data_IF_873703429375
#
_entry.id   IF_873703429375
#
_cell.length_a   1.000
_cell.length_b   1.000
_cell.length_c   1.000
_cell.angle_alpha   90.00
_cell.angle_beta   90.00
_cell.angle_gamma   90.00
#
_symmetry.space_group_name_H-M   'P 1'
#
loop_
_entity.id
_entity.type
_entity.pdbx_description
1 polymer ?
#
# COMPACT_ATOMS: atom_id res chain seq x y z
N UNK A 1 -11.69 -28.01 26.45
CA UNK A 1 -12.38 -28.63 25.43
C UNK A 1 -12.93 -28.14 24.78
N UNK A 2 -13.45 -27.60 23.19
CA UNK A 2 -13.99 -27.00 22.89
C UNK A 2 -14.93 -27.95 22.00
N UNK A 3 -16.56 -27.27 21.00
CA UNK A 3 -17.15 -27.98 20.59
C UNK A 3 -17.07 -26.98 19.32
N UNK A 4 -16.26 -28.04 17.81
CA UNK A 4 -16.05 -26.75 17.00
C UNK A 4 -17.34 -26.93 15.48
N UNK A 5 -18.23 -27.41 16.19
CA UNK A 5 -18.87 -27.63 15.03
C UNK A 5 -20.24 -26.82 14.97
N UNK A 6 -20.65 -26.58 13.89
CA UNK A 6 -21.54 -25.11 13.48
C UNK A 6 -20.56 -23.61 13.33
N UNK A 7 -19.62 -23.45 13.63
CA UNK A 7 -19.42 -22.28 13.55
C UNK A 7 -19.14 -21.50 14.38
N UNK A 8 -19.45 -21.55 15.75
CA UNK A 8 -19.76 -21.74 17.51
C UNK A 8 -18.67 -22.10 18.63
N UNK A 9 -17.64 -21.40 18.41
CA UNK A 9 -16.54 -21.88 19.44
C UNK A 9 -17.53 -21.79 21.12
N UNK A 10 -18.13 -23.26 21.73
CA UNK A 10 -18.77 -23.19 23.36
C UNK A 10 -17.81 -24.53 23.57
N UNK A 11 -17.81 -24.18 24.96
CA UNK A 11 -17.05 -25.06 25.76
C UNK A 11 -17.81 -26.71 25.95
N UNK A 12 -17.06 -27.39 25.27
CA UNK A 12 -17.56 -28.97 25.30
C UNK A 12 -18.16 -29.10 27.02
N UNK A 13 -19.13 -29.80 27.10
CA UNK A 13 -19.61 -30.27 28.47
C UNK A 13 -20.24 -31.56 28.45
N UNK A 14 -19.66 -32.41 27.39
CA UNK A 14 -20.11 -34.05 27.35
C UNK A 14 -18.87 -34.82 26.41
N UNK A 15 -18.56 -36.06 26.55
CA UNK A 15 -17.79 -36.98 25.67
C UNK A 15 -18.56 -38.29 25.49
N UNK A 16 -18.77 -38.11 24.05
CA UNK A 16 -19.42 -39.56 23.06
C UNK A 16 -18.34 -40.79 23.37
N UNK A 17 -18.65 -41.76 23.78
CA UNK A 17 -17.01 -42.43 24.15
C UNK A 17 -17.07 -43.48 22.68
N UNK A 18 -18.46 -43.57 21.70
CA UNK A 18 -18.32 -44.08 20.30
C UNK A 18 -17.52 -43.77 19.34
N UNK A 19 -17.73 -42.27 19.49
CA UNK A 19 -17.18 -41.01 18.17
C UNK A 19 -16.07 -40.51 18.84
N UNK A 20 -15.82 -40.71 20.29
CA UNK A 20 -14.31 -40.18 21.04
C UNK A 20 -14.38 -38.53 20.66
N UNK A 21 -15.88 -38.27 20.88
CA UNK A 21 -15.73 -36.58 20.54
C UNK A 21 -16.74 -35.51 21.44
N UNK A 22 -16.17 -34.26 22.16
CA UNK A 22 -16.62 -33.83 22.95
C UNK A 22 -17.47 -32.83 22.50
N UNK A 23 -18.80 -32.83 22.94
CA UNK A 23 -19.83 -32.22 22.57
C UNK A 23 -20.28 -31.42 23.37
N UNK A 24 -21.06 -30.07 22.95
CA UNK A 24 -21.72 -28.94 23.47
C UNK A 24 -22.65 -29.50 23.92
N UNK A 25 -23.92 -28.41 24.63
CA UNK A 25 -25.66 -28.58 24.90
C UNK A 25 -25.94 -29.20 23.70
N UNK A 26 -26.05 -28.09 22.93
CA UNK A 26 -27.03 -28.40 21.78
C UNK A 26 -25.66 -29.62 21.07
N UNK A 27 -24.76 -29.82 20.49
CA UNK A 27 -24.21 -30.98 19.91
C UNK A 27 -24.94 -32.30 20.38
N UNK A 28 -24.66 -32.40 21.92
CA UNK A 28 -25.34 -33.34 22.93
C UNK A 28 -26.28 -34.00 22.38
N UNK A 29 -27.54 -32.75 22.14
CA UNK A 29 -29.04 -32.81 21.95
C UNK A 29 -29.41 -33.40 20.76
N UNK A 30 -28.48 -32.95 19.47
CA UNK A 30 -28.54 -33.49 18.01
C UNK A 30 -28.03 -34.86 17.98
N UNK A 31 -27.16 -35.11 18.42
CA UNK A 31 -26.55 -36.45 18.83
C UNK A 31 -27.11 -37.63 19.57
N UNK A 32 -27.47 -37.07 20.43
CA UNK A 32 -28.84 -38.13 20.88
C UNK A 32 -30.08 -38.18 20.02
N UNK A 33 -30.27 -37.31 19.19
CA UNK A 33 -31.65 -37.62 18.62
C UNK A 33 -31.65 -37.63 17.09
N UNK A 34 -30.60 -38.20 16.59
CA UNK A 34 -29.86 -38.98 15.51
C UNK A 34 -30.17 -39.99 15.55
N UNK A 35 -30.52 -41.10 14.58
CA UNK A 35 -31.08 -42.27 14.60
C UNK A 35 -29.77 -43.05 14.58
N UNK A 36 -28.49 -42.77 13.93
CA UNK A 36 -27.07 -43.38 14.13
C UNK A 36 -26.54 -43.15 15.09
N UNK A 37 -26.93 -42.36 16.32
CA UNK A 37 -25.84 -41.99 17.25
C UNK A 37 -26.71 -42.04 18.90
N UNK A 38 -28.46 -41.85 18.60
CA UNK A 38 -28.79 -42.03 19.50
C UNK A 38 -28.78 -42.79 20.92
N UNK A 39 -28.00 -44.40 20.33
CA UNK A 39 -27.61 -45.06 20.97
C UNK A 39 -26.20 -45.14 21.65
N UNK A 40 -25.28 -44.12 21.59
CA UNK A 40 -24.11 -43.71 21.96
C UNK A 40 -24.15 -43.59 23.82
N UNK A 41 -23.49 -43.79 23.94
CA UNK A 41 -22.94 -43.60 25.73
C UNK A 41 -22.49 -42.39 25.27
N UNK A 42 -23.07 -41.39 26.27
CA UNK A 42 -22.38 -39.59 25.97
C UNK A 42 -22.08 -39.54 28.14
N UNK A 43 -21.30 -39.07 28.34
CA UNK A 43 -20.60 -38.74 29.63
C UNK A 43 -20.22 -37.02 30.12
N UNK A 44 -21.19 -36.59 30.88
CA UNK A 44 -20.14 -35.40 31.34
C UNK A 44 -18.72 -35.27 31.52
N UNK A 45 -18.36 -34.51 31.01
CA UNK A 45 -16.20 -34.21 31.15
C UNK A 45 -16.32 -33.67 32.68
N UNK A 46 -17.19 -33.62 33.56
CA UNK A 46 -17.17 -33.43 34.73
C UNK A 46 -16.74 -34.65 35.64
N UNK A 47 -17.63 -35.47 35.19
CA UNK A 47 -17.78 -36.62 35.68
C UNK A 47 -16.99 -37.85 35.50
N UNK A 48 -15.79 -37.73 34.31
CA UNK A 48 -14.54 -38.08 33.79
C UNK A 48 -13.83 -38.55 35.10
N UNK A 49 -13.35 -39.24 35.90
CA UNK A 49 -12.57 -39.71 37.21
C UNK A 49 -11.20 -40.15 36.20
N UNK A 50 -10.00 -40.22 36.99
CA UNK A 50 -8.85 -40.73 36.42
C UNK A 50 -9.04 -42.25 36.59
N UNK A 51 -9.93 -42.69 37.25
CA UNK A 51 -10.38 -44.21 37.80
C UNK A 51 -11.58 -44.39 36.64
N UNK A 52 -12.48 -43.50 36.64
CA UNK A 52 -13.44 -44.46 34.99
C UNK A 52 -12.66 -44.78 33.61
N UNK A 53 -12.90 -46.06 33.51
CA UNK A 53 -12.65 -46.57 32.60
C UNK A 53 -13.08 -46.46 31.30
N UNK A 54 -12.62 -45.47 30.40
CA UNK A 54 -13.58 -44.91 29.06
C UNK A 54 -13.78 -46.41 28.91
N UNK A 55 -14.81 -46.25 28.45
CA UNK A 55 -15.71 -47.30 28.20
C UNK A 55 -15.60 -48.15 27.26
N UNK A 56 -15.48 -49.82 27.03
CA UNK A 56 -15.31 -50.99 26.44
C UNK A 56 -15.45 -50.52 24.91
N UNK A 57 -16.03 -49.47 24.47
CA UNK A 57 -16.63 -48.90 23.30
C UNK A 57 -15.24 -48.65 21.96
N UNK A 58 -13.99 -49.14 22.73
CA UNK A 58 -13.27 -48.93 21.72
C UNK A 58 -13.11 -50.65 21.47
N UNK A 59 -13.98 -50.62 20.22
CA UNK A 59 -14.47 -52.05 19.91
C UNK A 59 -13.39 -52.80 19.81
N UNK A 60 -13.00 -53.52 20.33
CA UNK A 60 -12.22 -54.30 20.40
C UNK A 60 -12.27 -55.95 18.73
N UNK A 61 -12.57 -55.20 17.95
CA UNK A 61 -12.61 -56.46 17.24
C UNK A 61 -11.72 -55.87 15.78
N UNK A 62 -11.13 -56.37 14.69
CA UNK A 62 -10.51 -56.44 14.07
C UNK A 62 -11.09 -55.39 13.17
N UNK A 63 -10.18 -54.66 12.51
CA UNK A 63 -11.07 -54.37 11.39
C UNK A 63 -10.93 -55.24 9.86
N UNK A 64 -10.08 -55.73 9.43
CA UNK A 64 -10.28 -57.30 8.98
C UNK A 64 -11.32 -57.96 9.27
N UNK A 65 -11.26 -58.49 10.92
CA UNK A 65 -12.34 -59.84 10.84
C UNK A 65 -13.04 -59.40 12.00
N UNK A 66 -14.29 -58.48 11.54
CA UNK A 66 -15.31 -58.12 12.41
C UNK A 66 -15.91 -59.20 12.98
N UNK A 67 -15.74 -60.33 13.32
CA UNK A 67 -16.42 -60.73 13.80
C UNK A 67 -15.32 -61.48 15.50
N UNK A 68 -14.04 -61.14 14.86
CA UNK A 68 -13.10 -61.42 15.34
C UNK A 68 -12.43 -60.55 16.41
N UNK A 69 -11.98 -60.61 17.56
CA UNK A 69 -11.78 -59.79 18.89
C UNK A 69 -10.47 -59.44 18.82
N UNK A 70 -9.79 -58.32 18.87
CA UNK A 70 -8.46 -57.76 18.71
C UNK A 70 -7.84 -58.06 20.25
N UNK A 71 -6.59 -59.02 20.43
CA UNK A 71 -6.00 -59.75 22.02
C UNK A 71 -4.52 -59.52 21.55
N UNK A 72 -4.05 -59.57 20.60
CA UNK A 72 -2.68 -59.70 20.27
C UNK A 72 -2.56 -58.21 20.03
N UNK A 73 -0.66 -58.08 19.94
CA UNK A 73 -0.53 -56.78 18.72
C UNK A 73 0.93 -57.14 18.10
N UNK A 74 1.33 -56.57 17.11
CA UNK A 74 2.36 -57.12 16.38
C UNK A 74 3.35 -56.26 16.34
N UNK A 75 4.42 -56.18 17.28
CA UNK A 75 5.37 -55.13 17.09
C UNK A 75 6.17 -54.79 16.37
N UNK A 76 6.76 -56.07 15.21
CA UNK A 76 7.32 -55.81 14.39
C UNK A 76 6.14 -54.78 13.16
N UNK A 77 5.13 -54.50 13.27
CA UNK A 77 4.27 -53.25 12.39
C UNK A 77 3.37 -52.66 13.11
N UNK A 78 4.10 -52.46 14.22
CA UNK A 78 3.49 -51.67 15.62
C UNK A 78 1.74 -51.38 14.90
N UNK A 79 1.02 -52.15 15.10
CA UNK A 79 -0.70 -52.62 14.66
C UNK A 79 -1.29 -53.64 15.71
N UNK A 80 -2.20 -53.33 16.20
CA UNK A 80 -3.28 -54.38 16.97
C UNK A 80 -4.02 -55.24 16.37
N UNK A 81 -4.10 -56.61 16.90
CA UNK A 81 -4.51 -57.50 15.92
C UNK A 81 -5.26 -58.99 16.62
N UNK A 82 -6.25 -59.51 15.91
CA UNK A 82 -6.50 -60.69 16.24
C UNK A 82 -5.83 -61.99 16.02
N UNK A 83 -6.48 -63.22 16.49
CA UNK A 83 -5.86 -64.41 16.07
C UNK A 83 -5.55 -64.68 14.56
N UNK A 84 -7.00 -64.48 13.61
CA UNK A 84 -7.07 -64.82 12.59
C UNK A 84 -5.72 -63.91 11.74
N UNK A 85 -5.49 -62.43 12.04
CA UNK A 85 -4.73 -61.66 11.34
C UNK A 85 -3.26 -62.18 11.78
N UNK A 86 -3.02 -62.83 12.88
CA UNK A 86 -1.63 -63.22 13.26
C UNK A 86 -1.30 -64.60 12.16
N UNK A 87 -2.07 -65.48 12.12
CA UNK A 87 -2.30 -66.74 11.61
C UNK A 87 -2.53 -66.62 10.27
N UNK A 88 -3.04 -65.47 9.11
CA UNK A 88 -2.97 -65.45 7.57
C UNK A 88 -1.84 -64.33 7.61
N UNK A 89 -1.46 -63.15 8.33
CA UNK A 89 -1.33 -61.80 7.62
C UNK A 89 0.45 -61.76 8.85
N UNK A 90 0.53 -62.46 9.48
CA UNK A 90 1.59 -61.58 10.37
C UNK A 90 2.57 -63.61 10.98
N UNK A 91 2.29 -64.29 10.23
CA UNK A 91 2.37 -65.41 10.73
C UNK A 91 3.89 -65.48 10.90
N UNK A 92 4.99 -64.82 10.23
CA UNK A 92 6.08 -64.84 9.71
C UNK A 92 6.57 -63.27 11.17
N UNK A 93 6.18 -62.44 11.61
CA UNK A 93 6.16 -61.83 12.73
C UNK A 93 6.63 -62.29 13.80
N UNK A 94 8.07 -62.25 14.26
CA UNK A 94 8.69 -62.52 15.17
C UNK A 94 8.62 -62.21 16.63
N UNK A 95 7.78 -60.92 16.69
CA UNK A 95 7.34 -59.93 17.74
C UNK A 95 5.90 -60.09 18.22
N UNK A 96 5.23 -60.65 18.71
CA UNK A 96 3.68 -61.00 19.07
C UNK A 96 3.16 -61.16 19.96
N UNK A 97 2.71 -59.68 20.55
CA UNK A 97 2.68 -59.65 22.34
C UNK A 97 1.08 -59.61 22.75
N UNK A 98 0.67 -60.15 23.65
CA UNK A 98 -0.64 -59.75 24.50
C UNK A 98 -0.69 -58.64 24.20
N UNK A 99 -2.21 -57.47 24.02
CA UNK A 99 -2.17 -56.43 23.99
C UNK A 99 -2.21 -55.81 25.64
N UNK A 100 -1.78 -56.77 26.36
CA UNK A 100 -1.83 -55.87 27.98
C UNK A 100 -0.85 -55.72 28.12
N UNK A 101 0.00 -57.28 27.47
CA UNK A 101 1.49 -56.70 27.45
C UNK A 101 2.38 -55.71 27.01
N UNK A 102 1.55 -55.48 25.94
CA UNK A 102 2.09 -54.58 25.09
C UNK A 102 1.58 -52.87 25.55
N UNK A 103 0.36 -52.90 26.00
CA UNK A 103 -0.03 -51.61 26.36
C UNK A 103 0.68 -51.32 28.15
N UNK A 104 1.29 -52.28 28.87
CA UNK A 104 2.18 -52.29 29.61
C UNK A 104 3.56 -51.40 29.31
N UNK A 105 4.31 -51.86 28.34
CA UNK A 105 5.33 -51.36 27.65
C UNK A 105 5.07 -50.11 27.21
N UNK A 106 3.89 -49.99 26.21
CA UNK A 106 3.88 -48.57 26.03
C UNK A 106 3.52 -47.72 27.03
N UNK A 107 2.96 -47.92 27.97
CA UNK A 107 2.91 -46.83 28.86
C UNK A 107 3.93 -47.15 30.12
N UNK A 108 4.31 -48.19 30.47
CA UNK A 108 5.56 -47.39 30.91
C UNK A 108 7.02 -46.93 30.47
N UNK A 109 6.75 -47.08 29.12
CA UNK A 109 8.06 -45.74 28.42
C UNK A 109 7.13 -44.51 28.11
N UNK A 110 8.38 -43.92 28.62
CA UNK A 110 7.93 -42.25 28.77
C UNK A 110 7.33 -41.83 26.92
N UNK A 111 7.01 -42.64 26.40
CA UNK A 111 5.87 -41.80 24.97
C UNK A 111 4.94 -41.25 24.92
N UNK A 112 3.86 -42.08 25.96
CA UNK A 112 2.83 -41.26 26.38
C UNK A 112 3.03 -39.87 27.14
N UNK A 113 4.12 -39.84 27.87
CA UNK A 113 3.80 -38.53 28.42
C UNK A 113 4.72 -37.43 27.53
N UNK A 114 5.71 -38.06 27.04
CA UNK A 114 6.52 -37.22 25.77
C UNK A 114 5.35 -36.82 24.86
N UNK A 115 4.38 -37.64 24.01
CA UNK A 115 3.15 -36.89 23.53
C UNK A 115 2.09 -36.32 24.01
N UNK A 116 1.98 -36.56 25.14
CA UNK A 116 1.22 -35.04 26.16
C UNK A 116 1.75 -34.03 25.92
N UNK A 117 3.05 -33.88 25.99
CA UNK A 117 4.04 -32.51 26.63
C UNK A 117 4.07 -32.03 24.95
N UNK A 118 4.32 -32.94 23.94
CA UNK A 118 4.22 -32.12 22.54
C UNK A 118 3.05 -31.47 22.07
N UNK A 119 1.56 -32.31 22.33
CA UNK A 119 0.42 -31.70 22.47
C UNK A 119 0.37 -30.39 23.36
N UNK A 120 0.70 -30.18 24.48
CA UNK A 120 0.81 -29.17 25.27
C UNK A 120 1.13 -27.62 24.54
N UNK A 121 2.35 -28.56 24.22
CA UNK A 121 3.34 -27.14 23.95
C UNK A 121 3.35 -26.59 22.54
N UNK A 122 2.01 -27.17 21.55
CA UNK A 122 1.37 -27.10 20.17
C UNK A 122 0.31 -26.31 20.77
N UNK A 123 -0.16 -26.81 21.79
CA UNK A 123 -1.48 -25.56 22.47
C UNK A 123 -1.32 -25.00 23.17
N UNK A 124 -0.10 -24.33 23.66
CA UNK A 124 0.09 -22.86 24.34
C UNK A 124 0.69 -22.04 22.78
N UNK A 125 1.66 -22.85 21.85
CA UNK A 125 1.98 -21.91 20.58
C UNK A 125 0.63 -21.74 20.03
N UNK A 126 -0.20 -22.23 19.70
CA UNK A 126 -1.44 -21.47 19.20
C UNK A 126 -2.10 -20.58 20.44
N UNK A 127 -2.15 -20.72 21.20
CA UNK A 127 -2.82 -19.70 22.14
C UNK A 127 -1.59 -17.88 22.07
N UNK A 128 -0.32 -18.63 21.98
CA UNK A 128 0.69 -17.43 21.75
C UNK A 128 0.05 -16.66 20.14
N UNK A 129 -0.36 -17.40 19.46
CA UNK A 129 -0.24 -16.83 17.88
C UNK A 129 -1.32 -16.50 18.04
N UNK A 130 -2.60 -16.78 18.64
CA UNK A 130 -4.10 -16.26 18.84
C UNK A 130 -3.98 -15.00 19.38
N UNK A 131 -3.42 -14.42 20.41
CA UNK A 131 -3.01 -13.78 21.21
C UNK A 131 -2.51 -12.68 20.40
N UNK A 132 -1.09 -13.07 19.50
CA UNK A 132 -0.26 -12.03 18.86
C UNK A 132 -1.31 -11.37 17.78
N UNK A 133 -2.28 -12.57 16.85
CA UNK A 133 -3.32 -11.92 15.84
C UNK A 133 -4.33 -10.80 16.85
N UNK A 134 -4.64 -11.18 17.58
CA UNK A 134 -5.49 -10.15 18.22
C UNK A 134 -4.78 -8.74 18.39
N UNK A 135 -3.63 -8.74 19.27
CA UNK A 135 -2.97 -7.71 19.21
C UNK A 135 -2.84 -6.95 17.47
N UNK A 136 -2.55 -7.81 16.87
CA UNK A 136 -1.99 -7.09 15.23
C UNK A 136 -3.62 -6.57 14.80
N UNK A 137 -4.54 -7.32 15.11
CA UNK A 137 -5.98 -6.17 14.69
C UNK A 137 -6.41 -5.05 15.23
N UNK A 138 -6.46 -5.57 16.24
CA UNK A 138 -6.47 -4.06 17.23
C UNK A 138 -5.56 -3.08 16.93
N UNK A 139 -3.90 -3.05 16.91
CA UNK A 139 -3.07 -2.12 16.52
C UNK A 139 -3.46 -1.92 14.92
N UNK A 140 -3.72 -2.44 14.13
CA UNK A 140 -4.20 -2.21 12.41
C UNK A 140 -5.34 -1.12 12.88
N UNK A 141 -6.54 -1.52 13.28
CA UNK A 141 -7.55 -0.70 13.60
C UNK A 141 -7.23 0.43 14.21
N UNK A 142 -6.42 0.51 15.18
CA UNK A 142 -6.25 2.14 15.78
C UNK A 142 -5.40 2.80 14.76
N UNK A 143 -4.00 2.41 14.04
CA UNK A 143 -3.86 2.92 13.07
C UNK A 143 -4.43 3.49 11.83
N UNK A 144 -5.37 2.67 11.47
CA UNK A 144 -6.81 3.00 10.52
C UNK A 144 -7.14 4.99 10.71
N UNK A 145 -7.50 4.37 11.94
CA UNK A 145 -8.60 5.36 12.59
C UNK A 145 -7.68 6.69 12.49
N UNK A 146 -6.28 6.65 13.50
CA UNK A 146 -5.39 7.72 13.18
C UNK A 146 -5.32 8.71 12.12
N UNK A 147 -5.11 7.56 10.79
CA UNK A 147 -4.73 7.85 9.41
C UNK A 147 -6.09 8.54 8.76
N UNK A 148 -7.38 8.09 9.11
CA UNK A 148 -8.02 9.08 8.18
C UNK A 148 -8.39 10.41 9.04
N UNK A 149 -8.14 10.22 10.42
CA UNK A 149 -7.97 11.63 10.88
C UNK A 149 -6.83 12.60 10.59
N UNK A 150 -5.51 12.18 10.13
CA UNK A 150 -4.50 13.05 9.51
C UNK A 150 -4.86 13.22 7.89
N UNK A 151 -5.49 12.75 7.37
CA UNK A 151 -6.52 13.24 5.78
C UNK A 151 -7.34 14.41 5.86
N UNK A 152 -8.14 13.48 7.03
CA UNK A 152 -9.27 14.99 7.27
C UNK A 152 -8.47 16.08 7.79
N UNK A 153 -7.70 15.88 8.90
CA UNK A 153 -7.23 17.28 8.91
C UNK A 153 -5.86 18.26 8.07
N UNK A 154 -5.37 17.17 7.23
CA UNK A 154 -4.29 18.10 5.99
C UNK A 154 -5.71 18.51 4.86
N UNK A 155 -7.04 18.13 4.83
CA UNK A 155 -7.86 18.24 3.82
C UNK A 155 -8.76 19.60 4.49
N UNK A 156 -8.52 19.90 5.63
CA UNK A 156 -8.66 21.03 6.47
C UNK A 156 -8.06 22.45 6.08
N UNK A 157 -6.81 21.95 6.68
CA UNK A 157 -5.04 22.64 6.10
C UNK A 157 -5.56 23.45 4.86
N UNK A 158 -5.77 22.22 3.53
CA UNK A 158 -5.58 22.95 2.34
C UNK A 158 -6.86 23.88 1.91
N UNK A 159 -7.92 23.24 2.46
CA UNK A 159 -9.25 24.23 2.23
C UNK A 159 -8.97 25.94 3.02
N UNK A 160 -8.52 25.65 3.72
CA UNK A 160 -8.26 26.98 4.51
C UNK A 160 -6.98 27.80 4.15
N UNK A 161 -6.37 27.32 3.47
CA UNK A 161 -5.06 27.99 2.47
C UNK A 161 -5.62 28.36 1.24
N UNK A 162 -6.43 27.98 0.62
CA UNK A 162 -7.39 28.36 -0.69
C UNK A 162 -8.43 29.32 -0.34
N UNK A 163 -9.05 29.28 1.03
CA UNK A 163 -9.62 30.53 0.94
C UNK A 163 -9.10 31.66 1.63
N UNK A 164 -7.76 31.52 2.51
CA UNK A 164 -6.93 32.57 2.64
C UNK A 164 -6.39 32.99 1.42
N UNK A 165 -6.03 32.20 0.20
CA UNK A 165 -5.51 32.97 -0.84
C UNK A 165 -6.31 34.14 -1.80
N UNK A 166 -7.80 33.29 -1.87
CA UNK A 166 -9.06 33.66 -1.98
C UNK A 166 -9.26 35.08 -2.14
N UNK A 167 -9.44 35.17 -0.10
CA UNK A 167 -9.60 36.26 0.37
C UNK A 167 -8.42 37.20 0.01
N UNK A 168 -7.76 37.59 0.26
CA UNK A 168 -6.68 37.87 -0.16
C UNK A 168 -6.24 37.97 -1.50
N UNK A 169 -6.39 37.52 -2.48
CA UNK A 169 -6.50 38.05 -4.56
C UNK A 169 -7.66 38.98 -4.84
N UNK A 170 -9.12 38.83 -3.81
CA UNK A 170 -9.96 39.90 -3.83
C UNK A 170 -9.75 41.08 -3.10
N UNK A 171 -8.98 40.79 -2.31
CA UNK A 171 -8.73 42.23 -1.61
C UNK A 171 -8.18 42.78 -2.20
N UNK A 172 -6.74 42.19 -3.03
CA UNK A 172 -6.02 43.28 -4.06
C UNK A 172 -6.33 43.55 -4.70
N UNK A 173 -7.59 43.15 -5.74
CA UNK A 173 -8.39 43.73 -6.53
C UNK A 173 -9.18 44.64 -6.21
N UNK A 174 -9.45 44.65 -5.10
CA UNK A 174 -10.31 46.04 -4.90
C UNK A 174 -9.84 47.23 -4.74
N UNK A 175 -8.50 46.91 -3.84
CA UNK A 175 -7.54 47.86 -4.02
C UNK A 175 -7.18 48.78 -5.05
N UNK A 176 -6.91 47.78 -6.21
CA UNK A 176 -6.56 48.59 -7.67
C UNK A 176 -7.79 48.87 -8.33
N UNK A 177 -8.92 48.25 -7.92
CA UNK A 177 -10.39 49.17 -8.66
C UNK A 177 -10.75 50.40 -7.87
N UNK A 178 -10.63 50.45 -6.57
CA UNK A 178 -10.51 51.99 -5.78
C UNK A 178 -9.41 53.19 -6.37
N UNK A 179 -8.39 52.39 -6.49
CA UNK A 179 -7.08 53.31 -6.77
C UNK A 179 -7.50 53.79 -8.31
N UNK A 180 -7.79 53.02 -9.08
CA UNK A 180 -8.22 53.10 -10.63
C UNK A 180 -10.06 54.60 -10.41
N UNK A 181 -10.49 54.05 -9.51
CA UNK A 181 -11.64 54.47 -9.38
C UNK A 181 -11.59 55.72 -9.17
N UNK A 182 -10.58 56.10 -8.10
CA UNK A 182 -10.52 57.48 -7.64
C UNK A 182 -9.71 58.23 -8.80
N UNK A 183 -8.62 58.20 -9.55
CA UNK A 183 -8.42 58.66 -10.67
C UNK A 183 -8.73 58.91 -11.45
N UNK A 184 -10.05 58.46 -12.15
CA UNK A 184 -11.49 58.80 -12.90
C UNK A 184 -12.39 59.56 -12.21
N UNK A 185 -12.57 59.38 -10.83
CA UNK A 185 -13.24 60.20 -10.40
C UNK A 185 -12.69 61.91 -10.03
N UNK A 186 -11.38 61.60 -9.94
CA UNK A 186 -10.86 63.27 -10.06
C UNK A 186 -10.62 63.60 -11.49
N UNK A 187 -10.68 63.17 -12.29
CA UNK A 187 -10.13 63.30 -13.72
C UNK A 187 -12.10 64.26 -14.17
N UNK A 188 -13.29 63.34 -13.57
CA UNK A 188 -14.63 63.69 -14.38
C UNK A 188 -14.84 65.05 -13.63
N UNK A 189 -14.47 65.21 -11.92
CA UNK A 189 -14.99 66.59 -11.01
C UNK A 189 -14.13 67.55 -11.96
N UNK A 190 -12.63 67.53 -12.27
CA UNK A 190 -11.76 68.29 -12.89
C UNK A 190 -12.54 68.90 -14.59
N UNK A 191 -13.00 68.02 -15.81
CA UNK A 191 -13.75 68.43 -16.51
C UNK A 191 -15.33 69.14 -15.69
N UNK A 192 -16.07 68.93 -15.19
CA UNK A 192 -17.06 69.00 -14.63
C UNK A 192 -16.86 70.90 -14.49
N UNK A 193 -15.49 70.96 -13.58
CA UNK A 193 -15.45 72.31 -13.20
C UNK A 193 -14.92 73.06 -14.46
N UNK A 194 -14.52 72.68 -15.22
CA UNK A 194 -13.86 73.29 -16.52
C UNK A 194 -14.92 73.47 -17.57
N UNK A 195 -16.25 72.22 -17.63
CA UNK A 195 -17.38 72.93 -18.26
C UNK A 195 -17.96 74.02 -18.12
N UNK A 196 -18.23 74.28 -16.19
CA UNK A 196 -18.96 74.76 -15.63
C UNK A 196 -18.31 76.63 -15.74
N UNK A 197 -17.11 76.49 -16.16
CA UNK A 197 -16.30 78.08 -16.50
C UNK A 197 -16.69 78.27 -18.03
N UNK A 198 -16.38 77.30 -19.15
CA UNK A 198 -16.96 77.72 -20.39
C UNK A 198 -18.67 77.93 -20.25
N UNK A 199 -19.31 76.97 -19.52
CA UNK A 199 -20.36 77.60 -19.71
C UNK A 199 -21.01 78.79 -19.26
N UNK A 200 -19.92 79.78 -18.41
CA UNK A 200 -19.75 80.81 -17.52
C UNK A 200 -19.63 81.77 -18.72
N UNK A 201 -18.72 81.54 -18.95
CA UNK A 201 -18.13 82.61 -20.38
C UNK A 201 -19.20 82.75 -21.44
N UNK A 202 -19.90 81.39 -22.35
CA UNK A 202 -20.71 81.66 -23.16
C UNK A 202 -21.89 82.78 -22.55
N UNK A 203 -22.52 82.38 -20.79
CA UNK A 203 -23.33 83.41 -20.85
C UNK A 203 -23.25 84.71 -21.00
N UNK A 204 -21.92 85.01 -20.41
CA UNK A 204 -20.93 86.91 -20.44
C UNK A 204 -21.07 87.04 -21.42
N UNK A 205 -20.64 86.11 -22.76
CA UNK A 205 -20.39 86.36 -24.44
C UNK A 205 -22.11 87.03 -24.72
N UNK A 206 -22.45 85.88 -24.36
CA UNK A 206 -24.20 86.31 -24.91
C UNK A 206 -24.93 87.88 -24.15
N UNK A 207 -24.63 87.47 -23.07
CA UNK A 207 -25.00 88.94 -22.32
C UNK A 207 -24.43 90.35 -23.12
N UNK A 208 -23.14 90.54 -23.44
CA UNK A 208 -22.32 91.57 -23.78
C UNK A 208 -22.48 91.39 -25.75
N UNK A 209 -22.96 90.50 -25.97
CA UNK A 209 -23.23 90.96 -27.45
C UNK A 209 -24.87 91.40 -27.49
N UNK A 210 -25.59 90.78 -26.97
CA UNK A 210 -27.03 91.22 -26.61
C UNK A 210 -27.33 93.00 -26.09
N UNK A 211 -26.49 93.19 -25.22
CA UNK A 211 -26.61 94.76 -24.46
C UNK A 211 -25.32 95.35 -24.31
N UNK A 212 -24.31 95.26 -24.93
CA UNK A 212 -23.00 96.57 -24.74
C UNK A 212 -22.65 96.90 -26.20
N UNK A 213 -21.55 97.87 -25.91
CA UNK A 213 -20.78 98.84 -26.81
C UNK A 213 -20.13 97.67 -28.14
N UNK A 214 -20.00 97.53 -29.17
CA UNK A 214 -19.02 97.17 -30.09
C UNK A 214 -17.55 97.17 -29.80
N UNK A 215 -17.07 97.90 -29.00
CA UNK A 215 -15.98 98.04 -27.74
C UNK A 215 -15.76 97.01 -26.98
N UNK A 216 -16.60 97.41 -26.29
CA UNK A 216 -17.11 96.24 -24.87
C UNK A 216 -16.91 94.68 -25.18
N UNK A 217 -17.83 94.05 -26.69
CA UNK A 217 -17.69 93.37 -27.23
C UNK A 217 -16.36 92.67 -27.80
N UNK A 218 -15.47 93.27 -27.76
CA UNK A 218 -14.39 93.18 -28.51
C UNK A 218 -12.92 92.99 -27.50
N UNK A 219 -13.36 93.53 -26.66
CA UNK A 219 -12.48 93.39 -25.61
C UNK A 219 -13.15 92.50 -24.54
N UNK A 220 -14.32 92.06 -24.38
CA UNK A 220 -14.32 90.64 -23.67
C UNK A 220 -14.06 89.45 -24.67
N UNK A 221 -14.67 89.37 -26.15
CA UNK A 221 -14.04 88.76 -26.66
C UNK A 221 -12.88 88.10 -26.68
N UNK A 222 -11.49 89.03 -26.68
CA UNK A 222 -10.61 89.08 -26.62
C UNK A 222 -10.17 88.33 -25.41
N UNK A 223 -10.49 88.78 -24.39
CA UNK A 223 -10.07 88.04 -23.35
C UNK A 223 -10.86 86.59 -22.95
N UNK A 224 -12.21 86.00 -23.40
CA UNK A 224 -12.45 84.53 -23.61
C UNK A 224 -11.50 84.09 -24.49
N UNK A 225 -11.17 84.71 -25.68
CA UNK A 225 -10.46 84.07 -26.75
C UNK A 225 -8.99 83.14 -26.05
N UNK A 226 -8.07 84.16 -25.62
CA UNK A 226 -7.35 84.17 -24.49
C UNK A 226 -7.28 83.25 -23.53
N UNK A 227 -8.50 83.01 -22.85
CA UNK A 227 -8.59 81.51 -21.53
C UNK A 227 -8.89 80.35 -22.31
N UNK A 228 -9.45 80.57 -23.51
CA UNK A 228 -9.90 79.13 -24.26
C UNK A 228 -8.45 78.78 -24.79
N UNK A 229 -7.87 79.39 -25.66
CA UNK A 229 -6.21 79.00 -26.02
C UNK A 229 -5.36 78.61 -24.83
N UNK A 230 -5.24 79.01 -23.44
CA UNK A 230 -5.09 78.50 -22.37
C UNK A 230 -5.33 77.14 -21.48
N UNK A 231 -7.31 77.00 -21.86
CA UNK A 231 -7.03 75.83 -21.83
C UNK A 231 -7.38 74.69 -22.67
N UNK A 232 -7.04 74.85 -23.87
CA UNK A 232 -7.06 74.09 -25.15
C UNK A 232 -5.45 73.49 -25.14
N UNK A 233 -4.12 74.37 -24.51
CA UNK A 233 -2.93 73.66 -24.53
C UNK A 233 -2.63 72.75 -23.37
N UNK A 234 -3.95 73.07 -22.20
CA UNK A 234 -3.54 72.28 -20.83
C UNK A 234 -4.15 70.89 -21.42
N UNK A 235 -5.54 71.17 -22.56
CA UNK A 235 -5.91 69.57 -22.80
C UNK A 235 -5.60 68.58 -23.50
N UNK A 236 -4.56 69.14 -24.51
CA UNK A 236 -3.46 68.61 -25.23
C UNK A 236 -2.42 67.44 -24.93
N UNK A 237 -2.34 67.99 -22.95
CA UNK A 237 -1.35 67.06 -22.27
C UNK A 237 -1.86 65.93 -21.74
N UNK A 238 -3.39 65.72 -21.41
CA UNK A 238 -4.17 65.04 -20.77
C UNK A 238 -4.22 63.88 -21.49
N UNK A 239 -3.82 63.25 -22.25
CA UNK A 239 -4.09 62.24 -23.29
C UNK A 239 -4.35 60.87 -22.62
N UNK A 240 -5.65 61.01 -21.89
CA UNK A 240 -6.46 60.28 -20.92
C UNK A 240 -6.78 58.67 -21.51
N UNK A 241 -6.12 57.66 -21.43
CA UNK A 241 -6.49 56.42 -21.95
C UNK A 241 -7.66 55.99 -21.33
N UNK A 242 -9.20 56.06 -21.97
CA UNK A 242 -10.22 55.83 -21.46
C UNK A 242 -10.17 53.91 -21.25
N UNK A 243 -9.52 53.70 -21.78
CA UNK A 243 -9.41 52.05 -21.59
C UNK A 243 -9.06 51.14 -20.69
N UNK A 244 -9.32 51.73 -18.80
CA UNK A 244 -8.89 51.05 -17.49
C UNK A 244 -9.16 49.99 -18.05
N UNK A 245 -8.89 48.89 -18.37
CA UNK A 245 -9.09 47.03 -17.77
C UNK A 245 -8.41 47.31 -16.75
N UNK A 246 -9.65 46.85 -15.56
CA UNK A 246 -8.87 45.82 -14.75
C UNK A 246 -8.59 44.30 -15.60
N UNK A 247 -7.10 44.40 -15.85
CA UNK A 247 -6.82 42.78 -15.76
C UNK A 247 -6.82 41.68 -14.62
N UNK A 248 -7.25 40.66 -15.01
CA UNK A 248 -6.60 39.61 -13.97
C UNK A 248 -5.61 39.47 -13.51
N UNK A 249 -4.73 39.00 -12.28
CA UNK A 249 -3.75 38.58 -12.32
C UNK A 249 -3.08 37.91 -13.20
N UNK A 250 -2.33 37.96 -13.77
CA UNK A 250 -1.37 36.72 -14.59
C UNK A 250 -0.68 35.66 -13.35
N UNK A 251 -1.35 34.56 -12.73
CA UNK A 251 -0.88 34.10 -12.04
C UNK A 251 -1.69 32.36 -11.65
N UNK A 252 -2.64 32.27 -12.22
CA UNK A 252 -3.54 30.75 -11.95
C UNK A 252 -1.82 29.83 -12.06
N UNK A 253 -0.47 29.96 -12.32
CA UNK A 253 0.36 29.44 -12.17
C UNK A 253 0.77 29.24 -10.48
N UNK A 254 0.37 30.09 -10.07
CA UNK A 254 0.90 30.17 -8.25
C UNK A 254 -0.18 29.16 -7.71
N UNK A 255 -1.53 28.85 -8.30
CA UNK A 255 -2.37 28.11 -8.01
C UNK A 255 -1.93 27.09 -8.21
N UNK A 256 -1.72 26.65 -9.26
CA UNK A 256 -0.92 25.15 -9.56
C UNK A 256 -0.07 24.92 -8.85
N UNK A 257 1.43 25.74 -8.11
CA UNK A 257 2.70 25.73 -7.29
C UNK A 257 1.77 25.68 -5.99
N UNK A 258 0.77 25.81 -5.40
CA UNK A 258 0.16 25.45 -4.12
C UNK A 258 -0.51 24.23 -4.46
N UNK A 259 -1.34 23.85 -5.49
CA UNK A 259 -1.47 22.91 -5.41
C UNK A 259 -0.74 21.44 -5.51
N UNK A 260 0.24 21.66 -6.41
CA UNK A 260 1.71 21.21 -6.42
C UNK A 260 2.51 20.55 -5.20
N UNK A 261 2.63 21.68 -4.15
CA UNK A 261 3.09 21.89 -3.20
C UNK A 261 2.23 21.02 -2.01
N UNK A 262 0.70 21.34 -1.94
CA UNK A 262 0.08 20.30 -1.47
C UNK A 262 0.25 19.14 -1.99
N UNK A 263 0.37 18.78 -3.05
CA UNK A 263 0.46 17.38 -3.60
C UNK A 263 1.81 16.88 -3.16
N UNK A 264 2.74 17.78 -3.19
CA UNK A 264 4.30 17.35 -2.80
C UNK A 264 4.24 17.33 -0.46
N UNK A 265 3.33 17.35 -0.40
CA UNK A 265 3.00 17.16 1.22
C UNK A 265 2.64 15.70 1.15
N UNK A 266 3.82 14.53 0.61
CA UNK A 266 3.89 13.37 1.09
C UNK A 266 2.28 12.53 1.05
N UNK A 267 1.79 12.28 0.15
CA UNK A 267 1.30 10.71 -0.46
C UNK A 267 1.54 9.86 0.45
N UNK A 268 0.27 9.83 1.25
CA UNK A 268 -0.29 8.71 2.16
C UNK A 268 -1.16 7.72 1.53
N UNK A 269 -1.40 7.89 0.06
CA UNK A 269 -2.05 6.77 -0.50
C UNK A 269 -1.62 5.11 -0.53
N UNK A 270 -0.18 5.38 0.03
CA UNK A 270 0.62 4.29 0.06
C UNK A 270 -0.37 2.97 1.01
N UNK A 271 -1.17 3.23 1.73
CA UNK A 271 -2.10 2.35 2.72
C UNK A 271 -2.98 2.10 2.20
N UNK A 272 -4.12 2.87 1.69
CA UNK A 272 -5.19 1.90 0.77
C UNK A 272 -5.25 0.54 -0.21
N UNK A 273 -3.76 0.94 -0.72
CA UNK A 273 -3.61 -0.59 -1.68
C UNK A 273 -3.21 -1.65 -0.33
N UNK A 274 -2.79 -1.47 0.92
CA UNK A 274 -2.26 -2.63 1.85
C UNK A 274 -3.92 -3.05 2.20
N UNK A 275 -4.55 -2.05 2.51
CA UNK A 275 -6.26 -2.61 3.42
C UNK A 275 -6.89 -3.52 1.86
N UNK A 276 -6.82 -3.57 0.74
CA UNK A 276 -7.46 -4.27 -0.34
C UNK A 276 -6.72 -5.61 -0.56
N UNK A 277 -4.91 -5.42 -0.42
CA UNK A 277 -5.16 -6.89 -0.06
C UNK A 277 -5.42 -7.77 0.87
N UNK A 278 -5.79 -7.23 1.87
CA UNK A 278 -6.38 -8.52 3.40
C UNK A 278 -7.60 -8.72 3.16
N UNK A 279 -8.60 -7.95 1.82
CA UNK A 279 -9.98 -8.20 1.97
C UNK A 279 -9.96 -9.62 0.57
N UNK A 280 -8.71 -9.32 -0.16
CA UNK A 280 -8.92 -10.24 -1.24
C UNK A 280 -8.16 -11.37 -0.88
N UNK A 281 -8.21 -11.97 -0.42
CA UNK A 281 -7.34 -13.34 -0.20
C UNK A 281 -7.93 -14.64 0.42
N UNK A 282 -8.52 -15.28 -0.14
CA UNK A 282 -9.54 -16.43 0.10
C UNK A 282 -8.95 -17.42 0.77
N UNK A 283 -9.36 -17.71 2.38
CA UNK A 283 -8.27 -18.08 3.47
C UNK A 283 -7.89 -19.71 3.41
N UNK A 284 -8.18 -20.40 1.96
CA UNK A 284 -8.00 -21.80 2.06
C UNK A 284 -6.45 -21.75 1.20
N UNK A 285 -5.76 -20.95 0.43
CA UNK A 285 -4.54 -20.85 0.20
C UNK A 285 -3.32 -20.94 1.42
N UNK A 286 -3.44 -19.87 2.46
CA UNK A 286 -2.51 -20.30 3.78
C UNK A 286 -2.08 -21.16 3.80
N UNK A 287 -2.56 -22.61 3.71
CA UNK A 287 -1.87 -24.00 4.17
C UNK A 287 -0.72 -24.68 3.72
N UNK A 288 -1.59 -24.02 2.08
CA UNK A 288 0.32 -24.51 1.14
C UNK A 288 0.81 -23.59 0.95
N UNK A 289 1.21 -22.26 1.04
CA UNK A 289 1.90 -21.35 1.08
C UNK A 289 2.71 -21.38 2.30
N UNK A 290 2.21 -21.73 3.30
CA UNK A 290 3.32 -21.53 4.39
C UNK A 290 4.63 -22.85 4.92
N UNK A 291 4.04 -23.52 4.02
CA UNK A 291 5.28 -24.83 3.81
C UNK A 291 6.43 -24.25 3.01
N UNK A 292 6.22 -22.92 2.64
CA UNK A 292 7.61 -23.11 1.40
C UNK A 292 7.81 -21.10 2.68
N UNK A 293 7.27 -20.62 3.18
CA UNK A 293 7.59 -19.20 3.84
C UNK A 293 8.67 -19.54 5.30
N UNK A 294 9.70 -20.68 5.43
CA UNK A 294 10.10 -20.99 6.36
C UNK A 294 11.71 -21.21 6.38
N UNK A 295 12.35 -20.70 4.60
CA UNK A 295 13.55 -20.66 4.12
C UNK A 295 13.68 -19.08 4.64
N UNK A 296 14.43 -19.32 5.99
CA UNK A 296 15.67 -18.29 5.75
C UNK A 296 16.30 -18.61 5.29
N UNK A 297 16.72 -19.13 4.00
CA UNK A 297 18.16 -19.11 2.87
C UNK A 297 18.51 -18.00 3.20
N UNK A 298 19.70 -18.49 3.74
CA UNK A 298 21.21 -17.25 3.67
C UNK A 298 20.98 -17.50 2.45
N UNK A 299 21.22 -16.23 1.66
CA UNK A 299 21.44 -15.97 -0.18
C UNK A 299 22.60 -16.20 0.23
N UNK A 300 23.34 -17.46 -0.52
CA UNK A 300 24.29 -17.71 -1.02
C UNK A 300 24.75 -16.80 -1.96
N UNK A 301 26.15 -16.37 -2.26
CA UNK A 301 26.66 -15.52 -3.43
C UNK A 301 26.29 -14.11 -3.54
N UNK A 302 26.37 -13.29 -1.69
CA UNK A 302 26.44 -12.10 -1.80
C UNK A 302 28.09 -11.52 -1.73
N UNK A 303 27.80 -10.34 -2.18
CA UNK A 303 29.57 -9.66 -2.28
C UNK A 303 28.66 -8.06 -1.79
N UNK A 304 30.45 -7.22 -2.28
CA UNK A 304 30.34 -5.89 -2.16
C UNK A 304 31.10 -5.46 -3.33
N UNK A 305 30.80 -4.43 -4.05
CA UNK A 305 31.24 -3.79 -5.20
C UNK A 305 31.65 -2.63 -4.40
N UNK A 306 32.64 -1.59 -4.93
CA UNK A 306 32.56 -0.26 -4.64
C UNK A 306 32.40 0.51 -5.97
N UNK A 307 32.13 -0.44 -7.01
CA UNK A 307 31.00 0.35 -8.16
C UNK A 307 29.48 0.03 -8.12
N UNK A 308 28.86 0.60 -8.48
CA UNK A 308 27.30 -0.01 -8.86
C UNK A 308 26.90 -0.65 -9.79
N UNK A 309 26.04 -1.81 -9.48
CA UNK A 309 25.78 -2.70 -10.56
C UNK A 309 24.35 -2.79 -10.37
N UNK A 310 23.73 -2.23 -10.73
CA UNK A 310 22.44 -0.91 -10.08
C UNK A 310 21.76 -1.15 -11.11
N UNK A 311 21.67 -1.96 -12.62
CA UNK A 311 20.85 -1.97 -14.01
C UNK A 311 20.48 -3.34 -14.52
N UNK A 312 19.17 -4.15 -14.82
CA UNK A 312 19.16 -4.97 -15.63
C UNK A 312 18.75 -5.07 -16.96
N UNK A 313 18.95 -5.88 -17.81
CA UNK A 313 17.95 -5.78 -18.96
C UNK A 313 17.25 -7.16 -19.16
N UNK A 314 15.82 -7.24 -19.25
CA UNK A 314 15.42 -8.61 -19.57
C UNK A 314 13.91 -8.52 -20.33
N UNK A 315 14.00 -9.78 -21.35
CA UNK A 315 12.81 -9.83 -22.16
C UNK A 315 11.31 -10.54 -21.69
N UNK A 316 10.20 -10.02 -21.72
CA UNK A 316 9.13 -10.72 -20.95
C UNK A 316 8.48 -11.77 -22.42
N UNK A 317 7.95 -13.41 -22.03
CA UNK A 317 7.40 -13.90 -22.64
C UNK A 317 5.85 -13.47 -23.29
N UNK A 318 5.73 -12.87 -22.19
CA UNK A 318 3.42 -12.49 -22.04
C UNK A 318 3.68 -10.77 -21.50
N UNK A 319 2.51 -10.21 -22.37
CA UNK A 319 2.60 -9.15 -21.82
C UNK A 319 2.38 -8.96 -20.53
N UNK A 320 2.62 -8.08 -19.32
CA UNK A 320 2.67 -8.16 -17.94
C UNK A 320 2.33 -6.72 -17.33
N UNK A 321 1.90 -6.25 -16.41
CA UNK A 321 1.93 -4.97 -15.65
C UNK A 321 3.36 -5.22 -15.04
N UNK A 322 4.19 -4.41 -14.74
CA UNK A 322 5.51 -4.37 -13.60
C UNK A 322 4.92 -3.29 -12.90
N UNK A 323 5.05 -3.65 -11.62
CA UNK A 323 4.37 -3.27 -10.32
C UNK A 323 5.46 -3.04 -9.39
N UNK A 324 6.64 -3.16 -9.28
CA UNK A 324 7.97 -2.65 -9.12
C UNK A 324 8.90 -3.59 -8.64
N UNK A 325 9.98 -3.09 -8.32
CA UNK A 325 11.38 -4.09 -7.86
C UNK A 325 11.90 -4.12 -6.45
N UNK A 326 12.49 -4.95 -6.23
CA UNK A 326 13.02 -5.27 -5.15
C UNK A 326 15.03 -4.33 -5.32
N UNK A 327 15.65 -4.32 -4.70
CA UNK A 327 17.02 -3.99 -4.71
C UNK A 327 17.66 -4.24 -3.37
N UNK A 328 18.61 -4.41 -3.34
CA UNK A 328 19.71 -4.87 -2.21
C UNK A 328 20.08 -3.50 -1.52
N UNK A 329 19.88 -3.70 0.08
CA UNK A 329 19.96 -2.56 0.68
C UNK A 329 21.53 -1.85 0.90
N UNK A 330 21.96 -0.98 1.20
CA UNK A 330 23.49 -0.83 1.89
C UNK A 330 23.73 -0.62 2.67
N UNK A 331 24.69 -1.12 3.50
CA UNK A 331 24.70 -1.11 5.15
C UNK A 331 25.07 0.58 5.01
N UNK A 332 24.58 0.85 6.28
CA UNK A 332 24.77 2.11 7.06
C UNK A 332 24.36 3.50 5.89
N UNK A 333 23.23 3.40 5.86
CA UNK A 333 22.28 4.27 5.23
C UNK A 333 21.33 4.93 5.77
N UNK A 334 21.67 6.25 6.06
CA UNK A 334 20.58 7.69 6.71
C UNK A 334 19.81 7.72 5.23
N UNK A 335 18.15 8.66 5.39
CA UNK A 335 17.74 7.91 4.24
C UNK A 335 17.91 8.42 2.89
N UNK A 336 17.98 7.51 2.15
CA UNK A 336 18.42 7.66 0.81
C UNK A 336 17.54 7.98 -0.72
N UNK A 337 17.94 9.23 -1.14
CA UNK A 337 17.38 9.26 -2.28
C UNK A 337 17.76 8.12 -3.49
N UNK A 338 16.46 7.20 -3.73
CA UNK A 338 16.59 6.52 -4.85
C UNK A 338 15.88 7.02 -6.51
N UNK A 339 16.48 6.66 -7.28
CA UNK A 339 15.90 6.97 -8.51
C UNK A 339 15.77 5.91 -9.47
N UNK A 340 14.33 5.34 -9.75
CA UNK A 340 14.39 4.34 -10.84
C UNK A 340 14.36 4.65 -11.96
N UNK A 341 14.88 4.02 -13.36
CA UNK A 341 14.04 4.25 -14.87
C UNK A 341 14.06 3.11 -14.78
N UNK A 342 13.10 3.06 -15.68
CA UNK A 342 12.13 1.70 -16.87
C UNK A 342 12.77 2.63 -18.14
N UNK A 343 13.42 1.64 -19.06
CA UNK A 343 13.84 2.20 -20.36
C UNK A 343 13.25 1.21 -21.14
N UNK A 344 13.11 1.54 -22.44
CA UNK A 344 12.54 0.74 -23.63
C UNK A 344 13.69 0.53 -24.45
N UNK A 345 14.27 -0.85 -24.80
CA UNK A 345 15.42 -0.63 -26.11
C UNK A 345 14.76 -0.82 -27.24
N UNK A 346 15.08 0.08 -28.24
CA UNK A 346 14.72 -0.29 -29.75
C UNK A 346 16.12 -0.18 -30.36
N UNK A 347 16.11 -0.75 -31.54
CA UNK A 347 17.39 -1.13 -32.29
C UNK A 347 18.29 -0.24 -32.01
N UNK A 348 18.32 0.92 -31.99
CA UNK A 348 18.74 2.37 -32.32
C UNK A 348 18.67 3.52 -31.28
N UNK A 349 17.79 3.51 -30.50
CA UNK A 349 17.40 4.29 -29.49
C UNK A 349 16.62 3.65 -27.92
N UNK A 350 16.87 4.81 -26.98
CA UNK A 350 16.23 4.34 -25.71
C UNK A 350 15.20 5.40 -24.83
N UNK A 351 14.22 4.77 -25.12
CA UNK A 351 13.14 5.83 -24.51
C UNK A 351 13.16 5.48 -23.04
N UNK A 352 12.95 6.56 -22.47
CA UNK A 352 12.76 6.22 -20.87
C UNK A 352 11.26 6.03 -20.59
N UNK A 353 10.24 4.92 -20.42
CA UNK A 353 9.13 4.41 -20.19
C UNK A 353 8.28 5.45 -18.59
N UNK A 354 9.63 5.40 -17.84
CA UNK A 354 8.98 6.14 -16.64
C UNK A 354 10.29 6.34 -15.83
N UNK A 355 10.00 7.23 -14.74
CA UNK A 355 11.10 7.68 -13.68
C UNK A 355 10.78 8.15 -12.15
N UNK A 356 11.04 7.08 -11.31
CA UNK A 356 10.19 7.37 -10.54
C UNK A 356 11.58 8.02 -9.02
N UNK A 357 11.86 9.00 -8.57
CA UNK A 357 12.06 9.28 -7.28
C UNK A 357 11.63 8.83 -6.19
N UNK A 358 12.07 8.43 -5.20
CA UNK A 358 12.04 8.31 -3.93
C UNK A 358 12.75 8.14 -2.81
N UNK A 359 12.44 8.54 -1.25
CA UNK A 359 13.68 8.74 -0.42
C UNK A 359 12.64 7.60 0.31
N UNK A 360 13.93 6.37 0.63
CA UNK A 360 13.74 4.95 1.15
C UNK A 360 14.67 5.79 3.05
N UNK A 361 13.94 5.47 4.02
CA UNK A 361 14.22 4.94 5.22
C UNK A 361 14.65 3.44 4.98
N UNK A 362 16.21 3.35 5.13
CA UNK A 362 16.33 2.11 5.15
C UNK A 362 16.34 1.58 6.93
N UNK A 363 15.81 0.61 7.49
CA UNK A 363 15.67 0.26 8.69
C UNK A 363 17.09 -0.71 8.44
N UNK A 364 18.26 -0.69 9.44
CA UNK A 364 19.60 -1.06 9.57
C UNK A 364 19.28 -2.47 9.98
N UNK A 365 19.28 -3.25 8.89
CA UNK A 365 19.63 -4.95 9.12
C UNK A 365 20.48 -5.44 8.16
N UNK A 366 21.57 -6.30 8.83
CA UNK A 366 22.27 -7.02 8.09
C UNK A 366 21.52 -7.56 6.88
N UNK A 367 21.65 -7.70 5.61
CA UNK A 367 20.65 -8.43 4.26
C UNK A 367 19.55 -7.98 4.07
N UNK A 368 18.90 -6.71 4.15
CA UNK A 368 17.97 -5.70 3.79
C UNK A 368 17.87 -5.89 2.04
N UNK A 369 16.60 -6.77 1.66
CA UNK A 369 16.09 -6.48 -0.05
C UNK A 369 14.81 -5.20 0.35
N UNK A 370 15.36 -3.95 -0.28
CA UNK A 370 14.40 -2.96 -0.02
C UNK A 370 13.39 -3.01 -1.30
N UNK A 371 12.51 -3.51 -0.78
CA UNK A 371 10.61 -3.02 -1.96
C UNK A 371 10.67 -1.56 -2.50
N UNK A 372 10.58 -1.55 -3.92
CA UNK A 372 10.41 -0.19 -4.85
C UNK A 372 9.28 0.17 -5.35
N UNK A 373 8.29 0.33 -4.87
CA UNK A 373 6.67 -0.01 -5.74
C UNK A 373 6.83 1.33 -7.22
N UNK A 374 6.14 0.76 -8.04
CA UNK A 374 6.23 1.68 -9.13
C UNK A 374 4.60 3.05 -8.80
N UNK A 375 4.72 3.66 -9.18
CA UNK A 375 3.41 4.57 -8.71
C UNK A 375 1.97 4.19 -9.62
N UNK A 376 2.14 3.56 -10.82
CA UNK A 376 1.39 2.94 -11.42
C UNK A 376 2.14 1.62 -12.27
N UNK A 377 1.04 0.45 -12.60
CA UNK A 377 1.73 -0.37 -13.18
C UNK A 377 1.88 -0.34 -14.57
N UNK A 378 3.56 -0.51 -15.09
CA UNK A 378 3.50 -0.97 -16.64
C UNK A 378 3.69 -1.53 -17.27
N UNK A 379 3.11 -1.38 -18.19
CA UNK A 379 2.50 -2.52 -19.07
C UNK A 379 3.93 -2.90 -19.88
N UNK A 380 4.43 -3.97 -19.90
CA UNK A 380 5.57 -4.55 -20.65
C UNK A 380 5.22 -5.21 -21.36
N UNK A 381 5.33 -4.78 -22.54
CA UNK A 381 5.03 -6.11 -24.51
C UNK A 381 5.97 -7.31 -23.83
N UNK A 382 5.75 -8.20 -24.80
CA UNK A 382 6.04 -9.29 -25.24
C UNK A 382 7.07 -9.10 -26.31
N UNK A 383 8.45 -10.17 -25.72
CA UNK A 383 9.63 -9.93 -26.53
C UNK A 383 9.93 -8.63 -26.89
N UNK A 384 10.00 -7.18 -25.84
CA UNK A 384 10.65 -5.96 -26.12
C UNK A 384 11.68 -6.01 -24.66
N UNK A 385 12.85 -5.48 -25.15
CA UNK A 385 13.89 -5.27 -24.01
C UNK A 385 13.86 -4.01 -23.04
N UNK A 386 13.75 -4.74 -22.03
CA UNK A 386 13.30 -3.43 -21.03
C UNK A 386 14.61 -3.03 -19.83
N UNK A 387 15.55 -2.39 -19.83
CA UNK A 387 15.97 -1.79 -18.74
C UNK A 387 16.32 -0.87 -17.55
N UNK A 388 16.11 -1.68 -16.66
CA UNK A 388 15.37 -0.93 -15.58
C UNK A 388 17.02 -0.79 -14.47
N UNK A 389 17.36 0.27 -14.06
CA UNK A 389 18.11 0.85 -13.27
C UNK A 389 17.72 1.47 -12.08
N UNK A 390 18.56 1.46 -11.12
CA UNK A 390 18.29 1.98 -9.69
C UNK A 390 19.86 3.11 -9.42
N UNK A 391 19.50 4.08 -9.29
CA UNK A 391 20.36 5.04 -8.86
C UNK A 391 20.55 5.66 -7.34
N UNK A 392 21.20 5.13 -6.59
CA UNK A 392 21.19 5.63 -4.51
C UNK A 392 21.99 6.61 -4.93
N UNK A 393 21.61 8.12 -4.50
CA UNK A 393 22.19 9.27 -4.27
C UNK A 393 23.72 8.42 -2.97
N UNK A 394 25.19 9.12 -3.86
CA UNK A 394 25.97 8.53 -3.06
C UNK A 394 26.44 9.22 -1.77
N UNK A 395 26.82 8.61 -0.84
CA UNK A 395 27.58 9.24 0.22
C UNK A 395 28.89 8.65 0.22
N UNK A 396 29.79 9.29 0.45
CA UNK A 396 31.49 9.37 0.15
C UNK A 396 31.74 8.02 0.57
N UNK A 397 32.45 6.67 0.21
CA UNK A 397 33.01 6.04 1.26
C UNK A 397 32.21 4.68 1.11
N UNK A 398 30.98 4.62 0.61
CA UNK A 398 30.10 3.31 0.40
C UNK A 398 30.04 2.19 -0.84
N UNK A 399 30.05 1.33 -0.04
CA UNK A 399 30.01 -0.20 -1.08
C UNK A 399 28.30 -0.25 -1.06
N UNK A 400 28.90 -1.31 -1.99
CA UNK A 400 27.15 -1.65 -2.78
C UNK A 400 27.50 -2.93 -2.51
N UNK A 401 25.97 -3.20 -1.85
CA UNK A 401 25.77 -4.78 -1.81
C UNK A 401 24.88 -5.60 -3.14
N UNK A 402 25.46 -6.85 -3.75
CA UNK A 402 25.10 -7.15 -4.61
C UNK A 402 24.68 -9.08 -4.54
N UNK A 403 24.03 -9.16 -5.46
CA UNK A 403 23.96 -11.04 -5.59
C UNK A 403 24.49 -11.50 -6.70
N UNK A 404 25.45 -12.80 -6.51
CA UNK A 404 26.31 -12.92 -7.45
C UNK A 404 26.17 -14.40 -7.80
N UNK A 405 24.60 -14.68 -7.77
CA UNK A 405 24.22 -15.98 -8.32
C UNK A 405 23.04 -15.91 -8.96
N UNK A 406 22.66 -15.26 -9.54
CA UNK A 406 21.77 -14.58 -10.84
C UNK A 406 21.72 -15.64 -11.79
N UNK A 407 19.98 -15.19 -12.82
CA UNK A 407 20.00 -16.34 -13.78
C UNK A 407 19.47 -16.01 -14.86
N UNK A 408 20.07 -16.20 -16.19
CA UNK A 408 20.00 -15.50 -17.01
C UNK A 408 18.18 -15.94 -18.13
N UNK A 409 17.86 -17.19 -17.19
CA UNK A 409 16.55 -17.19 -17.65
C UNK A 409 15.24 -17.10 -15.85
N UNK A 410 14.87 -16.54 -15.86
CA UNK A 410 13.59 -17.12 -14.86
C UNK A 410 12.10 -17.19 -15.22
N UNK A 411 11.58 -18.66 -14.56
CA UNK A 411 10.01 -18.50 -14.98
C UNK A 411 9.42 -18.05 -13.39
N UNK A 412 8.50 -17.33 -13.68
CA UNK A 412 7.42 -17.44 -12.48
C UNK A 412 6.09 -17.03 -12.63
N UNK A 413 5.55 -17.61 -12.32
CA UNK A 413 3.67 -17.54 -12.53
C UNK A 413 3.62 -17.61 -14.63
N UNK A 414 3.91 -18.71 -14.52
CA UNK A 414 4.38 -19.38 -16.51
C UNK A 414 4.50 -17.91 -17.10
N UNK A 415 5.41 -16.62 -16.45
CA UNK A 415 5.67 -15.72 -17.33
C UNK A 415 7.25 -15.84 -17.33
N UNK A 416 8.04 -16.13 -18.82
CA UNK A 416 9.36 -16.48 -18.80
C UNK A 416 10.14 -14.67 -18.83
N UNK A 417 11.12 -14.48 -17.64
CA UNK A 417 12.12 -13.57 -18.01
C UNK A 417 13.03 -13.96 -18.45
N UNK A 418 13.94 -13.05 -19.66
CA UNK A 418 15.16 -14.28 -20.35
C UNK A 418 15.80 -12.58 -19.64
N UNK A 419 16.78 -12.75 -18.98
CA UNK A 419 18.06 -11.68 -18.84
C UNK A 419 19.18 -11.81 -19.65
N UNK A 420 19.41 -10.19 -20.22
CA UNK A 420 20.74 -10.59 -21.14
C UNK A 420 21.39 -9.19 -20.42
N UNK A 421 23.03 -8.77 -20.77
CA UNK A 421 23.80 -7.80 -20.21
C UNK A 421 23.40 -6.70 -20.67
N UNK A 422 23.74 -6.21 -19.49
CA UNK A 422 23.52 -4.42 -19.84
C UNK A 422 24.20 -4.13 -20.89
N UNK A 423 23.70 -3.19 -21.98
CA UNK A 423 24.38 -2.43 -22.93
C UNK A 423 25.33 -1.84 -22.12
N UNK A 424 26.32 -1.77 -23.03
CA UNK A 424 27.61 -0.70 -22.78
C UNK A 424 26.84 0.76 -22.54
N UNK A 425 26.33 1.14 -22.92
CA UNK A 425 25.66 2.71 -22.87
C UNK A 425 25.16 3.26 -21.77
N UNK A 426 25.00 2.02 -21.14
CA UNK A 426 24.14 1.83 -19.35
C UNK A 426 25.21 2.65 -18.09
N UNK A 427 26.50 2.28 -18.21
CA UNK A 427 27.55 2.42 -17.69
C UNK A 427 27.56 1.54 -16.41
N UNK A 428 26.62 0.76 -16.42
CA UNK A 428 26.59 -0.20 -15.34
C UNK A 428 27.32 -1.76 -15.57
N UNK A 429 28.27 -1.60 -14.86
CA UNK A 429 29.08 -3.08 -14.81
C UNK A 429 28.25 -4.43 -14.30
N UNK A 430 26.80 -4.37 -14.44
CA UNK A 430 26.26 -5.40 -13.97
C UNK A 430 25.68 -6.55 -15.14
N UNK A 431 26.22 -8.04 -14.67
CA UNK A 431 26.08 -8.85 -15.05
C UNK A 431 24.89 -10.03 -15.38
N UNK A 432 24.57 -10.40 -16.22
CA UNK A 432 23.08 -10.83 -16.10
C UNK A 432 23.32 -12.04 -14.71
N UNK A 433 24.37 -12.72 -14.15
CA UNK A 433 25.20 -13.72 -13.13
C UNK A 433 24.90 -12.37 -11.84
N UNK A 434 25.28 -10.99 -11.97
CA UNK A 434 25.14 -10.33 -10.96
C UNK A 434 25.06 -8.77 -10.42
N UNK A 435 24.30 -8.87 -9.75
CA UNK A 435 23.21 -7.33 -10.16
C UNK A 435 22.56 -6.88 -8.15
N UNK A 436 22.70 -5.52 -8.36
CA UNK A 436 21.70 -5.52 -7.16
C UNK A 436 20.07 -5.40 -7.22
N UNK A 437 19.72 -5.95 -7.78
CA UNK A 437 18.17 -6.11 -8.36
C UNK A 437 18.22 -7.49 -7.95
N UNK A 438 17.48 -8.00 -6.97
CA UNK A 438 17.45 -9.14 -7.09
C UNK A 438 15.67 -9.80 -7.67
N UNK A 439 15.30 -8.92 -7.67
CA UNK A 439 13.76 -8.98 -8.14
C UNK A 439 12.87 -8.33 -8.82
N UNK A 440 11.54 -8.27 -9.78
CA UNK A 440 10.30 -7.76 -10.01
C UNK A 440 9.34 -8.24 -9.51
N UNK A 441 8.78 -7.20 -9.27
CA UNK A 441 6.98 -7.69 -9.22
C UNK A 441 6.25 -7.17 -10.61
N UNK A 442 5.42 -8.09 -10.20
CA UNK A 442 4.26 -7.94 -11.67
C UNK A 442 3.20 -8.27 -11.60
N UNK A 443 2.03 -7.95 -12.39
CA UNK A 443 0.90 -8.61 -12.01
C UNK A 443 0.74 -9.06 -13.80
N UNK A 444 -0.17 -10.65 -13.89
CA UNK A 444 -0.17 -10.77 -15.34
C UNK A 444 -1.56 -10.25 -16.00
N UNK A 445 -2.06 -10.04 -17.10
CA UNK A 445 -3.05 -9.20 -17.69
C UNK A 445 -4.02 -10.76 -17.31
#
# INVERSE_FOLDING_TARGET
MSCERLDVQTTAAFLCLECADTLCDICYNCHKSNKSSSDHEVKPLSSISKKEKFPKAFTSSCSVHTSEKIKLFCMDHDIPCCTMCISITHRKCDEIVTIEDAAKIFCSTTEVDNLKQRLENHSMRYETLINRSTYSLSDLETQCKMRMGEVDTMCKIVIQEVQNFKAKRKSELQKIYEEKKNVVETVKVSFKNRKKAIDNEVKIMQAVIENASEVQVMIEAKKITNHLNEQEKQSTSENFDYRMTVKPPKELTKLTEILQNACEIKCDLRQTYLLNRFLNTNPVQQVRSKINATNKKKLMGWNMSLTPLNAICFIVSEEIYLTGILSYGCRNLTPCKVKVQLKENTDDNVHVVSEIKTTLKVENSENCTIKVELPYPLLLKKKVCYTVSISLNEAEGKYFDYGAVGKSVVICEGVRFKFENVPKKYNSRTKVFQGQIPGLMFMKL
#
